data_IF_990318901794
#
_entry.id   IF_990318901794
#
_cell.length_a   1.000
_cell.length_b   1.000
_cell.length_c   1.000
_cell.angle_alpha   90.00
_cell.angle_beta   90.00
_cell.angle_gamma   90.00
#
_symmetry.space_group_name_H-M   'P 1'
#
loop_
_entity.id
_entity.type
_entity.pdbx_description
1 polymer ?
#
# COMPACT_ATOMS: atom_id res chain seq x y z
N UNK A 1 -51.20 15.45 9.15
CA UNK A 1 -51.17 15.00 10.36
C UNK A 1 -49.96 14.59 10.94
N UNK A 2 -48.71 15.17 11.35
CA UNK A 2 -48.63 16.49 12.34
C UNK A 2 -47.34 17.26 12.21
N UNK A 3 -47.01 18.37 11.61
CA UNK A 3 -46.96 19.87 12.59
C UNK A 3 -45.89 19.03 13.78
N UNK A 4 -45.18 20.27 14.57
CA UNK A 4 -44.54 21.22 14.12
C UNK A 4 -43.55 21.42 14.69
N UNK A 5 -41.80 22.26 14.43
CA UNK A 5 -41.29 23.53 14.77
C UNK A 5 -41.09 23.76 16.49
N UNK A 6 -39.63 24.63 16.09
CA UNK A 6 -39.37 24.73 17.35
C UNK A 6 -38.07 24.78 17.92
N UNK A 7 -36.38 25.04 17.87
CA UNK A 7 -36.24 26.28 18.43
C UNK A 7 -36.45 26.85 19.90
N UNK A 8 -35.23 27.24 20.56
CA UNK A 8 -34.02 27.87 20.66
C UNK A 8 -32.69 27.42 21.75
N UNK A 9 -31.27 27.19 21.55
CA UNK A 9 -30.62 28.42 22.07
C UNK A 9 -30.88 29.35 23.56
N UNK A 10 -29.83 28.96 24.21
CA UNK A 10 -29.08 30.25 25.44
C UNK A 10 -27.58 28.99 25.57
N UNK A 11 -26.78 29.51 25.41
CA UNK A 11 -25.99 31.04 26.15
C UNK A 11 -25.84 31.13 27.96
N UNK A 12 -24.62 30.71 27.85
CA UNK A 12 -23.84 32.15 28.81
C UNK A 12 -23.71 31.41 30.18
N UNK A 13 -22.30 31.04 30.75
CA UNK A 13 -21.89 31.83 31.70
C UNK A 13 -20.01 31.84 31.75
N UNK A 14 -20.18 32.72 32.51
CA UNK A 14 -18.46 33.34 32.32
C UNK A 14 -17.86 32.48 34.06
N UNK A 15 -17.29 32.93 34.45
CA UNK A 15 -16.35 33.10 35.64
C UNK A 15 -14.81 33.41 35.72
N UNK A 16 -14.21 34.42 35.14
CA UNK A 16 -12.99 34.87 35.80
C UNK A 16 -12.67 34.53 37.52
N UNK A 17 -11.48 34.19 37.65
CA UNK A 17 -11.11 34.54 38.52
C UNK A 17 -9.25 34.49 38.89
N UNK A 18 -8.82 35.79 39.57
CA UNK A 18 -7.28 36.16 38.90
C UNK A 18 -6.43 36.71 40.57
N UNK A 19 -5.44 36.48 40.56
CA UNK A 19 -4.05 36.75 41.24
C UNK A 19 -3.82 35.94 42.61
N UNK A 20 -2.61 36.00 42.79
CA UNK A 20 -1.15 36.30 42.70
C UNK A 20 -0.16 35.48 43.54
N UNK A 21 1.09 35.22 43.43
CA UNK A 21 2.12 36.22 43.99
C UNK A 21 3.48 35.74 44.59
N UNK A 22 4.36 36.24 44.02
CA UNK A 22 5.39 35.89 45.04
C UNK A 22 6.34 34.79 45.44
N UNK A 23 7.74 34.88 44.83
CA UNK A 23 9.02 35.55 45.05
C UNK A 23 9.74 34.76 46.21
N UNK A 24 11.34 34.26 45.80
CA UNK A 24 12.61 35.12 45.21
C UNK A 24 13.56 33.84 45.86
N UNK A 25 14.30 34.01 45.17
CA UNK A 25 16.15 33.91 45.22
C UNK A 25 17.38 33.13 44.08
N UNK A 26 18.19 34.04 44.10
CA UNK A 26 19.46 33.61 43.51
C UNK A 26 20.32 33.44 44.22
N UNK A 27 21.58 33.43 43.15
CA UNK A 27 22.95 33.73 44.09
C UNK A 27 23.75 32.44 43.60
N UNK A 28 24.50 31.60 42.81
CA UNK A 28 25.95 32.46 41.95
C UNK A 28 27.17 32.33 42.89
N UNK A 29 28.41 31.75 42.00
CA UNK A 29 29.63 32.17 42.26
C UNK A 29 30.49 31.01 42.96
N UNK A 30 31.45 30.10 42.51
CA UNK A 30 32.78 31.28 41.86
C UNK A 30 34.34 29.98 41.73
N UNK A 31 34.72 29.93 40.55
CA UNK A 31 36.07 30.24 40.08
C UNK A 31 36.83 28.60 40.42
N UNK A 32 37.97 28.45 38.89
CA UNK A 32 38.78 28.24 38.61
C UNK A 32 40.10 27.40 39.75
N UNK A 33 40.35 26.26 38.64
CA UNK A 33 42.19 26.52 38.64
C UNK A 33 42.56 25.51 37.68
N UNK A 34 43.48 26.23 36.96
CA UNK A 34 44.67 24.88 35.79
C UNK A 34 45.12 23.70 36.62
N UNK A 35 45.44 22.53 35.62
CA UNK A 35 46.83 21.93 35.43
C UNK A 35 47.11 21.39 34.24
N UNK A 36 47.86 21.94 33.67
CA UNK A 36 48.45 21.17 32.04
C UNK A 36 49.15 19.72 32.64
N UNK A 37 48.70 18.52 31.67
CA UNK A 37 49.77 17.67 31.87
C UNK A 37 49.86 16.76 30.46
N UNK A 38 51.15 17.39 29.77
CA UNK A 38 51.38 16.73 28.47
C UNK A 38 51.24 14.90 28.50
N UNK A 39 50.41 14.73 27.95
CA UNK A 39 51.12 13.28 27.36
C UNK A 39 50.31 12.89 26.10
N UNK A 40 51.56 13.07 25.29
CA UNK A 40 51.68 12.56 23.71
C UNK A 40 51.50 11.06 23.33
N UNK A 41 49.96 10.53 23.23
CA UNK A 41 49.56 9.39 22.22
C UNK A 41 48.95 9.75 20.76
N UNK A 42 49.92 8.92 19.92
CA UNK A 42 49.25 9.01 18.74
C UNK A 42 47.94 8.24 18.25
N UNK A 43 47.18 9.13 17.11
CA UNK A 43 45.49 9.14 16.45
C UNK A 43 45.60 7.83 16.16
N UNK A 44 45.13 6.86 17.17
CA UNK A 44 44.55 5.71 16.57
C UNK A 44 43.68 6.24 15.70
N UNK A 45 43.59 5.31 14.28
CA UNK A 45 42.29 5.38 13.63
C UNK A 45 41.14 5.00 13.87
N UNK A 46 40.39 5.73 14.96
CA UNK A 46 38.95 5.53 14.80
C UNK A 46 38.23 5.28 14.11
N UNK A 47 38.16 3.80 13.84
CA UNK A 47 37.35 3.58 12.72
C UNK A 47 35.87 3.94 13.29
N UNK A 48 35.46 4.52 12.70
CA UNK A 48 33.91 5.06 13.19
C UNK A 48 32.97 4.07 12.21
N UNK A 49 32.76 3.17 13.29
CA UNK A 49 32.07 2.10 12.70
C UNK A 49 30.40 3.09 12.26
N UNK A 50 30.35 2.43 11.05
CA UNK A 50 29.41 3.57 10.57
C UNK A 50 27.57 2.69 11.24
N UNK A 51 27.21 3.41 12.44
CA UNK A 51 26.18 3.11 12.87
C UNK A 51 24.98 2.55 11.83
N UNK A 52 25.22 1.52 11.40
CA UNK A 52 24.08 0.51 10.33
C UNK A 52 22.57 1.40 10.77
N UNK A 53 22.40 1.98 10.33
CA UNK A 53 20.60 2.32 10.70
C UNK A 53 19.74 0.87 10.92
N UNK A 54 19.22 1.20 12.32
CA UNK A 54 18.61 -0.38 13.07
C UNK A 54 17.72 -0.73 11.56
N UNK A 55 16.89 0.03 10.37
CA UNK A 55 15.83 -0.43 9.83
C UNK A 55 16.55 -0.79 8.84
N UNK A 56 17.61 -0.75 8.32
CA UNK A 56 18.64 -1.33 6.92
C UNK A 56 18.22 -2.72 6.72
N UNK A 57 18.58 -3.68 8.35
CA UNK A 57 18.93 -5.23 8.68
C UNK A 57 17.25 -5.82 8.51
N UNK A 58 16.31 -5.24 8.99
CA UNK A 58 14.94 -5.61 9.26
C UNK A 58 14.29 -6.56 8.11
N UNK A 59 14.71 -6.34 6.78
CA UNK A 59 13.83 -6.75 6.08
C UNK A 59 14.83 -7.57 4.69
N UNK A 60 16.26 -7.59 4.92
CA UNK A 60 17.46 -7.70 4.07
C UNK A 60 17.78 -9.01 3.15
N UNK A 61 16.99 -9.69 3.46
CA UNK A 61 16.50 -10.83 2.82
C UNK A 61 16.64 -11.97 1.57
N UNK A 62 16.64 -10.19 0.35
CA UNK A 62 15.93 -10.60 -1.09
C UNK A 62 16.39 -9.17 -1.81
N UNK A 63 17.40 -8.82 -1.47
CA UNK A 63 17.74 -7.48 -2.44
C UNK A 63 17.27 -7.58 -4.03
N UNK A 64 17.21 -8.84 -4.60
CA UNK A 64 16.72 -8.71 -6.09
C UNK A 64 15.58 -9.07 -6.11
N UNK A 65 14.69 -9.42 -5.15
CA UNK A 65 12.84 -9.84 -5.36
C UNK A 65 12.41 -8.30 -5.38
N UNK A 66 10.77 -8.61 -5.64
CA UNK A 66 10.34 -7.34 -5.44
C UNK A 66 10.02 -6.38 -4.36
N UNK A 67 9.94 -7.65 -3.17
CA UNK A 67 9.68 -6.96 -2.19
C UNK A 67 10.87 -6.38 -1.10
N UNK A 68 12.16 -7.04 -1.66
CA UNK A 68 13.56 -6.12 -1.31
C UNK A 68 13.61 -5.01 -1.72
N UNK A 69 13.21 -4.71 -3.39
CA UNK A 69 13.05 -3.72 -4.05
C UNK A 69 12.17 -2.42 -3.25
N UNK A 70 11.16 -2.90 -2.59
CA UNK A 70 10.24 -2.12 -1.98
C UNK A 70 10.62 -1.68 -0.88
N UNK A 71 11.47 -3.08 -0.11
CA UNK A 71 11.66 -2.44 1.46
C UNK A 71 13.21 -1.50 1.47
N UNK A 72 14.02 -1.43 0.40
CA UNK A 72 15.53 -0.91 0.42
C UNK A 72 15.52 0.21 -0.23
N UNK A 73 14.61 0.71 -1.41
CA UNK A 73 15.38 1.15 -2.89
C UNK A 73 13.98 1.47 -3.36
N UNK A 74 12.91 2.60 -2.72
CA UNK A 74 12.10 3.40 -2.69
C UNK A 74 12.26 4.09 -4.31
N UNK A 75 13.39 4.62 -4.48
CA UNK A 75 13.37 5.30 -5.86
C UNK A 75 12.77 4.28 -6.97
N UNK A 76 13.62 3.18 -6.92
CA UNK A 76 13.25 1.75 -8.20
C UNK A 76 11.79 1.62 -8.14
N UNK A 77 10.82 1.41 -7.51
CA UNK A 77 9.75 0.77 -7.09
C UNK A 77 9.28 1.49 -8.33
N UNK A 78 8.86 2.61 -9.28
CA UNK A 78 8.25 2.92 -10.44
C UNK A 78 8.77 1.93 -11.67
N UNK A 79 10.24 1.73 -11.64
CA UNK A 79 10.73 1.02 -12.92
C UNK A 79 10.75 -0.80 -12.52
N UNK A 80 10.70 -1.21 -11.50
CA UNK A 80 10.37 -2.27 -10.99
C UNK A 80 8.73 -2.85 -11.36
N UNK A 81 7.90 -1.91 -11.51
CA UNK A 81 6.71 -2.13 -11.69
C UNK A 81 6.97 -2.00 -13.11
N UNK A 82 7.54 -1.17 -13.91
CA UNK A 82 6.90 -1.14 -15.25
C UNK A 82 7.51 -2.27 -15.71
N UNK A 83 8.71 -3.14 -15.42
CA UNK A 83 9.73 -4.23 -15.76
C UNK A 83 8.94 -5.68 -15.66
N UNK A 84 8.05 -5.47 -14.21
CA UNK A 84 6.88 -6.49 -13.79
C UNK A 84 5.66 -6.33 -14.82
N UNK A 85 5.41 -5.37 -15.20
CA UNK A 85 4.35 -5.53 -16.10
C UNK A 85 4.68 -5.77 -17.77
N UNK A 86 6.09 -5.51 -18.31
CA UNK A 86 6.84 -6.05 -19.59
C UNK A 86 7.10 -7.27 -19.37
N UNK A 87 7.42 -7.88 -17.90
CA UNK A 87 7.24 -9.76 -17.83
C UNK A 87 6.15 -10.18 -17.83
N UNK A 88 5.04 -9.98 -17.58
CA UNK A 88 3.57 -10.13 -17.38
C UNK A 88 3.50 -10.66 -18.87
N UNK A 89 3.53 -9.42 -19.85
CA UNK A 89 2.83 -9.39 -21.36
C UNK A 89 3.88 -10.49 -22.08
N UNK A 90 4.93 -10.97 -21.24
CA UNK A 90 6.00 -12.12 -21.92
C UNK A 90 5.90 -13.28 -21.25
N UNK A 91 5.81 -13.53 -20.11
CA UNK A 91 5.46 -14.62 -19.04
C UNK A 91 4.83 -14.53 -18.40
N UNK A 92 3.26 -14.37 -18.40
CA UNK A 92 2.19 -14.36 -17.81
C UNK A 92 2.77 -15.29 -16.00
N UNK A 93 2.70 -16.42 -16.17
CA UNK A 93 2.78 -17.72 -15.04
C UNK A 93 3.86 -16.74 -14.04
N UNK A 94 5.03 -16.58 -14.60
CA UNK A 94 5.59 -15.82 -13.92
C UNK A 94 6.01 -14.64 -13.44
N UNK A 95 5.45 -13.76 -14.08
CA UNK A 95 5.13 -12.59 -13.68
C UNK A 95 4.34 -12.87 -12.54
N UNK A 96 3.27 -13.25 -12.84
CA UNK A 96 2.23 -13.84 -11.44
C UNK A 96 3.15 -14.18 -10.02
N UNK A 97 3.89 -15.69 -10.34
CA UNK A 97 4.37 -16.16 -9.55
C UNK A 97 5.33 -15.03 -8.76
N UNK A 98 6.25 -14.18 -9.08
CA UNK A 98 6.85 -13.43 -8.55
C UNK A 98 6.01 -12.01 -7.49
N UNK A 99 5.00 -11.60 -8.12
CA UNK A 99 3.99 -10.78 -7.56
C UNK A 99 3.31 -11.88 -6.11
N UNK A 100 3.27 -12.66 -6.39
CA UNK A 100 2.41 -13.47 -5.28
C UNK A 100 3.43 -14.02 -4.18
N UNK A 101 4.62 -14.16 -4.74
CA UNK A 101 5.84 -14.31 -3.70
C UNK A 101 6.30 -12.92 -3.09
N UNK A 102 5.90 -11.94 -3.61
CA UNK A 102 6.09 -10.85 -3.21
C UNK A 102 4.75 -10.34 -1.79
N UNK A 103 4.17 -11.20 -2.02
CA UNK A 103 3.17 -10.62 -0.41
C UNK A 103 3.68 -12.02 0.20
N UNK A 104 4.07 -12.94 0.16
CA UNK A 104 4.63 -13.89 1.15
C UNK A 104 5.50 -13.60 1.79
N UNK A 105 6.17 -13.12 0.66
CA UNK A 105 8.02 -12.26 1.54
C UNK A 105 7.14 -10.67 2.41
N UNK A 106 6.21 -10.13 2.06
CA UNK A 106 5.66 -9.05 2.54
C UNK A 106 4.94 -9.69 4.17
N UNK A 107 4.61 -10.80 4.04
CA UNK A 107 4.18 -11.42 5.17
C UNK A 107 4.32 -11.95 5.95
N UNK A 108 6.46 -12.24 5.46
CA UNK A 108 7.66 -12.62 6.56
C UNK A 108 7.63 -14.19 6.31
N UNK A 109 7.27 -14.54 5.15
CA UNK A 109 7.20 -16.07 4.53
C UNK A 109 8.57 -16.28 3.96
N UNK A 110 9.37 -17.44 4.40
CA UNK A 110 10.93 -17.65 3.73
C UNK A 110 10.05 -18.51 2.62
N UNK A 111 9.41 -19.15 2.64
CA UNK A 111 8.99 -20.41 1.58
C UNK A 111 8.48 -19.55 0.41
N UNK A 112 8.14 -20.13 -0.74
CA UNK A 112 7.78 -18.88 -1.76
C UNK A 112 7.37 -20.40 -2.57
N UNK A 113 5.86 -20.00 -3.44
CA UNK A 113 5.34 -20.69 -4.38
C UNK A 113 6.56 -21.57 -5.38
N UNK A 114 6.26 -22.72 -5.53
CA UNK A 114 7.15 -23.06 -7.05
C UNK A 114 6.32 -22.37 -8.23
N UNK A 115 7.07 -21.84 -9.39
CA UNK A 115 6.88 -21.82 -10.61
C UNK A 115 5.79 -22.79 -11.46
N UNK A 116 5.83 -24.53 -11.21
CA UNK A 116 4.74 -24.87 -11.19
C UNK A 116 3.73 -24.43 -11.09
N UNK A 117 3.10 -23.86 -9.65
CA UNK A 117 1.81 -23.84 -9.47
C UNK A 117 0.99 -22.51 -10.03
N UNK A 118 1.93 -21.78 -11.20
CA UNK A 118 1.01 -21.18 -11.89
C UNK A 118 1.19 -21.86 -13.19
N UNK A 119 1.54 -22.43 -13.72
CA UNK A 119 1.34 -23.30 -14.94
C UNK A 119 0.37 -23.48 -15.68
N UNK A 120 0.03 -24.12 -16.98
CA UNK A 120 -1.12 -24.05 -17.12
C UNK A 120 -1.16 -25.84 -16.58
N UNK A 121 -0.48 -26.42 -16.51
CA UNK A 121 -0.01 -28.34 -16.69
C UNK A 121 -0.22 -28.80 -15.29
N UNK A 122 -0.28 -27.84 -14.12
CA UNK A 122 -0.50 -28.59 -12.68
C UNK A 122 -1.63 -29.12 -12.73
N UNK A 123 -1.90 -30.47 -11.87
CA UNK A 123 -3.10 -31.00 -11.57
C UNK A 123 -3.49 -30.20 -10.29
N UNK A 124 -2.59 -29.49 -9.30
CA UNK A 124 -2.81 -29.07 -8.02
C UNK A 124 -3.40 -27.53 -8.17
N UNK A 125 -4.29 -27.15 -7.53
CA UNK A 125 -4.98 -25.78 -7.67
C UNK A 125 -4.53 -25.10 -6.50
N UNK A 126 -4.92 -23.99 -6.47
CA UNK A 126 -4.29 -22.69 -5.97
C UNK A 126 -4.62 -22.84 -4.33
N UNK A 127 -5.74 -23.10 -3.74
CA UNK A 127 -6.00 -24.10 -2.22
C UNK A 127 -5.64 -24.66 -2.03
N UNK A 128 -4.73 -26.22 -2.58
CA UNK A 128 -4.13 -27.13 -2.69
C UNK A 128 -2.70 -26.47 -2.52
N UNK A 129 -2.21 -25.64 -2.90
CA UNK A 129 -0.92 -25.19 -2.66
C UNK A 129 -0.92 -24.10 -1.46
N UNK A 130 -2.00 -23.22 -1.25
CA UNK A 130 -1.72 -22.48 0.12
C UNK A 130 -2.07 -23.52 1.04
N UNK A 131 -2.72 -25.15 1.07
CA UNK A 131 -2.99 -25.49 2.49
C UNK A 131 -1.45 -26.64 2.66
N UNK A 132 -0.70 -26.63 1.71
CA UNK A 132 0.14 -27.37 1.90
C UNK A 132 1.56 -26.23 2.80
N UNK A 133 1.35 -25.14 2.37
CA UNK A 133 2.35 -23.81 2.99
C UNK A 133 1.69 -23.90 4.30
N UNK A 134 0.17 -23.90 4.81
CA UNK A 134 -0.48 -24.19 6.09
C UNK A 134 0.33 -24.89 6.98
N UNK A 135 0.01 -26.26 6.13
CA UNK A 135 1.05 -27.43 6.95
C UNK A 135 2.15 -27.24 7.17
N UNK A 136 3.15 -26.83 6.29
CA UNK A 136 4.42 -26.44 6.18
C UNK A 136 4.95 -25.75 7.57
N UNK A 137 3.97 -24.89 7.67
CA UNK A 137 3.53 -23.71 9.01
C UNK A 137 3.45 -24.24 10.28
N UNK A 138 2.03 -25.26 10.51
CA UNK A 138 1.61 -26.02 11.73
C UNK A 138 3.00 -27.19 11.79
N UNK A 139 3.62 -27.39 11.04
CA UNK A 139 4.67 -28.48 11.44
C UNK A 139 6.03 -27.81 12.05
N UNK A 140 5.74 -26.56 12.05
CA UNK A 140 6.91 -25.17 12.70
C UNK A 140 8.42 -25.40 11.90
N UNK A 141 8.29 -25.96 10.57
CA UNK A 141 9.39 -26.27 9.43
C UNK A 141 9.41 -25.01 8.39
N UNK A 142 8.50 -24.24 8.85
CA UNK A 142 8.41 -23.01 8.40
C UNK A 142 9.05 -21.45 9.19
N UNK A 143 9.76 -20.97 9.07
CA UNK A 143 10.42 -19.84 9.33
C UNK A 143 10.01 -18.92 9.32
N UNK A 144 9.11 -18.25 10.10
CA UNK A 144 8.76 -16.74 9.89
C UNK A 144 9.64 -15.64 10.11
N UNK A 145 9.82 -14.72 9.66
CA UNK A 145 10.54 -13.42 9.64
C UNK A 145 9.36 -12.82 10.04
N UNK A 146 10.11 -11.03 10.33
CA UNK A 146 9.51 -10.05 10.91
C UNK A 146 8.47 -9.68 9.70
N UNK A 147 7.28 -9.75 9.91
CA UNK A 147 6.49 -9.14 8.41
C UNK A 147 5.94 -7.61 8.38
N UNK A 148 6.15 -7.17 7.45
CA UNK A 148 5.97 -5.58 6.99
C UNK A 148 4.47 -5.33 7.61
N UNK A 149 3.49 -5.86 7.97
CA UNK A 149 2.24 -5.67 8.42
C UNK A 149 1.90 -5.01 9.46
N UNK A 150 2.13 -5.54 10.57
CA UNK A 150 2.30 -5.75 11.79
C UNK A 150 2.85 -4.66 12.89
N UNK A 151 4.06 -4.30 12.50
CA UNK A 151 5.11 -3.28 13.23
C UNK A 151 4.79 -2.35 13.22
N UNK A 152 5.30 -1.73 14.10
CA UNK A 152 5.08 0.10 14.47
C UNK A 152 6.48 1.10 14.48
N UNK A 153 7.47 0.28 14.49
CA UNK A 153 8.27 0.96 14.75
C UNK A 153 8.60 2.04 13.14
N UNK A 154 9.54 2.97 13.21
CA UNK A 154 9.90 3.94 12.33
C UNK A 154 10.13 3.18 10.62
N UNK A 155 10.95 2.15 10.70
CA UNK A 155 11.53 0.95 9.85
C UNK A 155 10.05 0.69 8.94
N UNK A 156 9.23 -0.11 10.02
CA UNK A 156 8.18 -0.69 9.29
C UNK A 156 7.28 0.02 8.58
N UNK A 157 6.58 1.63 9.15
CA UNK A 157 6.07 2.78 8.82
C UNK A 157 6.39 2.66 7.63
N UNK A 158 7.86 3.14 7.00
CA UNK A 158 8.37 3.16 5.94
C UNK A 158 8.09 2.11 4.88
N UNK A 159 8.45 1.20 5.46
CA UNK A 159 8.11 -0.47 4.02
C UNK A 159 6.76 -0.25 4.03
N UNK A 160 5.58 -0.30 5.24
CA UNK A 160 4.33 0.10 4.53
C UNK A 160 3.74 0.94 3.57
N UNK A 161 4.49 2.47 3.84
CA UNK A 161 4.20 3.25 2.90
C UNK A 161 4.62 2.76 1.24
N UNK A 162 5.85 2.72 1.10
CA UNK A 162 6.86 1.90 -0.04
C UNK A 162 5.96 0.76 -0.56
N UNK A 163 5.15 -0.13 0.03
CA UNK A 163 4.23 -1.01 -0.21
C UNK A 163 3.44 -0.64 -0.84
N UNK A 164 2.43 0.62 -0.18
CA UNK A 164 1.35 1.30 -0.52
C UNK A 164 1.67 1.82 -2.08
N UNK A 165 2.80 2.62 -2.27
CA UNK A 165 2.94 3.36 -3.22
C UNK A 165 3.44 2.52 -4.37
N UNK A 166 3.65 0.98 -4.39
CA UNK A 166 4.00 -0.10 -5.35
C UNK A 166 2.87 -0.49 -6.00
N UNK A 167 1.22 -0.35 -5.13
CA UNK A 167 0.74 -0.73 -5.83
C UNK A 167 -0.53 0.27 -6.26
N UNK A 168 -0.30 1.79 -5.92
CA UNK A 168 -0.33 2.90 -6.44
C UNK A 168 0.14 3.12 -8.12
N UNK A 169 1.76 2.71 -8.07
CA UNK A 169 2.69 2.67 -9.34
C UNK A 169 1.66 1.37 -9.95
N UNK A 170 1.41 0.39 -9.55
CA UNK A 170 0.95 -1.29 -10.12
C UNK A 170 -0.06 -0.75 -11.12
N UNK A 171 -1.38 -0.01 -10.50
CA UNK A 171 -2.43 0.84 -11.72
C UNK A 171 -2.01 1.27 -12.16
N UNK A 172 -1.30 2.39 -11.44
CA UNK A 172 -1.14 3.90 -12.78
C UNK A 172 -0.04 3.11 -14.26
N UNK A 173 0.28 2.42 -14.04
CA UNK A 173 1.08 1.73 -14.58
C UNK A 173 0.83 0.79 -15.66
N UNK A 174 -0.45 0.07 -15.15
CA UNK A 174 -1.14 -1.22 -15.62
C UNK A 174 -1.50 -0.77 -16.95
N UNK A 175 -1.48 -1.35 -18.56
CA UNK A 175 -1.75 -1.88 -19.64
C UNK A 175 -3.78 -1.72 -19.47
N UNK A 176 -3.82 -0.52 -20.29
CA UNK A 176 -5.68 -0.30 -20.36
C UNK A 176 -6.26 -1.48 -20.44
N UNK A 177 -5.60 -2.60 -21.10
CA UNK A 177 -6.75 -3.98 -21.40
C UNK A 177 -6.73 -4.71 -19.83
N UNK A 178 -5.15 -5.02 -19.32
CA UNK A 178 -5.36 -5.12 -18.54
C UNK A 178 -6.04 -4.58 -17.03
N UNK A 179 -5.67 -3.18 -17.14
CA UNK A 179 -6.96 -2.70 -16.08
C UNK A 179 -8.39 -2.88 -16.13
N UNK A 180 -8.62 -2.98 -17.39
CA UNK A 180 -10.13 -3.31 -17.62
C UNK A 180 -10.34 -4.22 -17.00
N UNK A 181 -9.92 -5.41 -16.96
CA UNK A 181 -9.86 -6.61 -16.65
C UNK A 181 -9.33 -6.92 -15.24
N UNK A 182 -8.87 -6.24 -14.53
CA UNK A 182 -8.06 -6.44 -13.22
C UNK A 182 -8.71 -7.52 -12.21
N UNK A 183 -9.96 -7.38 -12.60
CA UNK A 183 -10.90 -8.29 -11.39
C UNK A 183 -11.15 -10.10 -11.98
N UNK A 184 -10.21 -10.28 -13.33
CA UNK A 184 -10.37 -11.04 -13.72
C UNK A 184 -8.69 -11.28 -13.97
N UNK A 185 -7.67 -10.51 -13.09
CA UNK A 185 -6.20 -11.11 -13.20
C UNK A 185 -5.88 -12.32 -12.55
N UNK A 186 -5.17 -13.15 -13.00
CA UNK A 186 -4.47 -14.32 -12.34
C UNK A 186 -3.78 -14.08 -10.92
N UNK A 187 -3.73 -12.95 -10.69
CA UNK A 187 -3.19 -12.99 -9.43
C UNK A 187 -4.46 -13.17 -8.31
N UNK A 188 -5.58 -12.65 -8.72
CA UNK A 188 -6.97 -12.54 -7.83
C UNK A 188 -7.70 -13.82 -7.37
N UNK A 189 -7.22 -14.86 -7.75
CA UNK A 189 -7.52 -16.21 -7.18
C UNK A 189 -6.06 -16.33 -6.09
N UNK A 190 -5.43 -15.46 -5.86
CA UNK A 190 -3.90 -16.20 -4.98
C UNK A 190 -4.77 -15.09 -3.79
N UNK A 191 -4.93 -14.18 -4.39
CA UNK A 191 -5.28 -12.97 -3.28
C UNK A 191 -6.36 -13.54 -2.31
N UNK A 192 -7.53 -14.16 -3.09
CA UNK A 192 -9.27 -14.36 -2.67
C UNK A 192 -8.52 -15.73 -1.78
N UNK A 193 -7.76 -16.92 -2.40
CA UNK A 193 -7.12 -18.01 -1.28
C UNK A 193 -6.94 -18.23 0.05
N UNK A 194 -5.83 -16.50 -0.03
CA UNK A 194 -4.76 -15.97 1.01
C UNK A 194 -5.73 -15.07 2.03
N UNK A 195 -6.69 -14.71 1.57
CA UNK A 195 -7.68 -13.95 2.53
C UNK A 195 -8.46 -15.08 3.34
N UNK A 196 -9.07 -16.09 2.84
CA UNK A 196 -9.78 -17.21 3.95
C UNK A 196 -8.66 -18.29 4.11
N UNK A 197 -7.80 -18.21 4.12
CA UNK A 197 -6.92 -19.03 4.57
C UNK A 197 -6.83 -19.31 5.82
N UNK A 198 -6.05 -20.00 6.73
CA UNK A 198 -6.67 -20.34 7.90
C UNK A 198 -5.31 -19.50 8.69
N UNK A 199 -4.07 -18.84 8.30
CA UNK A 199 -3.63 -18.51 8.88
C UNK A 199 -4.05 -16.76 8.40
N UNK A 200 -3.43 -16.20 9.82
CA UNK A 200 -4.35 -14.63 10.15
C UNK A 200 -2.89 -13.63 9.25
N UNK A 201 -1.60 -14.21 9.26
CA UNK A 201 -0.90 -13.22 8.76
C UNK A 201 -1.48 -12.95 6.78
N UNK A 202 -1.45 -14.52 6.29
CA UNK A 202 -1.77 -14.27 4.83
C UNK A 202 -3.19 -13.71 4.64
N UNK A 203 -3.87 -13.54 5.86
CA UNK A 203 -5.40 -13.45 5.89
C UNK A 203 -5.38 -11.42 5.65
N UNK A 204 -4.48 -11.03 6.79
CA UNK A 204 -3.81 -9.37 6.84
C UNK A 204 -3.58 -9.44 5.63
N UNK A 205 -2.36 -9.77 4.89
CA UNK A 205 -1.74 -9.07 3.98
C UNK A 205 -2.32 -9.36 2.48
N UNK A 206 -3.00 -10.16 2.72
CA UNK A 206 -4.30 -10.07 1.29
C UNK A 206 -5.18 -9.18 1.07
N UNK A 207 -5.40 -9.44 2.71
CA UNK A 207 -6.74 -7.77 2.84
C UNK A 207 -6.02 -6.48 2.43
N UNK A 208 -4.90 -5.99 2.79
CA UNK A 208 -4.16 -5.17 2.76
C UNK A 208 -3.82 -4.77 1.26
N UNK A 209 -3.14 -5.71 0.29
CA UNK A 209 -3.29 -5.63 -1.21
C UNK A 209 -4.74 -5.39 -1.89
N UNK A 210 -5.91 -6.25 -1.42
CA UNK A 210 -6.52 -5.92 -1.86
C UNK A 210 -7.23 -4.68 -2.10
N UNK A 211 -7.51 -3.93 -0.68
CA UNK A 211 -7.76 -2.73 -0.04
C UNK A 211 -6.86 -1.61 -0.73
N UNK A 212 -4.94 -1.72 -1.11
CA UNK A 212 -4.02 -0.88 -1.96
C UNK A 212 -4.40 -1.03 -3.69
N UNK A 213 -4.92 -1.99 -3.67
CA UNK A 213 -5.58 -1.99 -5.23
C UNK A 213 -6.51 -1.50 -5.43
N UNK A 214 -7.68 -1.36 -4.75
CA UNK A 214 -8.92 -0.81 -4.91
C UNK A 214 -8.37 1.03 -4.77
N UNK A 215 -7.56 1.24 -3.62
CA UNK A 215 -7.51 2.58 -3.08
C UNK A 215 -7.02 3.35 -4.98
N UNK A 216 -6.10 2.60 -5.49
CA UNK A 216 -5.21 2.81 -6.59
C UNK A 216 -6.48 2.98 -7.84
N UNK A 217 -7.30 1.66 -8.18
CA UNK A 217 -8.40 2.44 -8.74
C UNK A 217 -9.43 3.34 -8.53
N UNK A 218 -9.79 3.86 -7.51
CA UNK A 218 -10.38 4.95 -6.90
C UNK A 218 -9.55 6.05 -7.40
N UNK A 219 -8.19 6.12 -6.77
CA UNK A 219 -7.60 7.47 -7.70
C UNK A 219 -7.64 7.50 -8.91
N UNK A 220 -7.67 6.44 -9.54
CA UNK A 220 -7.19 6.76 -11.48
C UNK A 220 -8.59 6.98 -11.46
N UNK A 221 -9.91 6.84 -10.80
CA UNK A 221 -11.14 7.04 -11.78
C UNK A 221 -11.64 8.59 -10.91
N UNK A 222 -10.76 9.15 -9.98
CA UNK A 222 -11.26 10.18 -9.49
C UNK A 222 -10.75 10.99 -11.04
N UNK A 223 -9.11 10.37 -11.31
CA UNK A 223 -8.53 11.50 -12.32
C UNK A 223 -9.63 11.32 -13.86
N UNK A 224 -10.39 10.51 -13.67
CA UNK A 224 -10.70 10.18 -15.19
C UNK A 224 -12.10 11.06 -14.59
N UNK A 225 -13.20 11.03 -13.77
CA UNK A 225 -13.99 12.12 -13.72
C UNK A 225 -13.61 13.33 -13.65
N UNK A 226 -12.32 13.66 -12.88
CA UNK A 226 -11.70 15.52 -13.25
C UNK A 226 -11.93 15.53 -15.25
N UNK A 227 -11.12 14.51 -15.86
CA UNK A 227 -11.65 14.58 -17.14
C UNK A 227 -12.95 14.53 -18.12
N UNK A 228 -13.62 14.02 -17.69
CA UNK A 228 -14.53 13.91 -17.74
C UNK A 228 -15.43 15.49 -17.64
N UNK A 229 -15.28 16.13 -16.59
CA UNK A 229 -15.80 17.84 -15.82
C UNK A 229 -15.51 18.55 -17.08
N UNK A 230 -13.95 18.50 -17.16
CA UNK A 230 -13.01 19.32 -18.11
C UNK A 230 -13.84 18.67 -19.46
N UNK A 231 -14.13 17.61 -20.12
CA UNK A 231 -15.21 17.32 -21.42
C UNK A 231 -16.32 17.96 -21.39
N UNK A 232 -16.86 17.68 -20.86
CA UNK A 232 -18.22 18.62 -20.48
C UNK A 232 -18.56 19.65 -20.62
N UNK A 233 -17.19 20.27 -19.80
CA UNK A 233 -17.39 21.98 -20.52
C UNK A 233 -17.20 22.12 -21.40
N UNK A 234 -16.31 21.93 -22.29
CA UNK A 234 -15.62 21.76 -24.01
C UNK A 234 -16.76 21.66 -25.12
N UNK A 235 -17.65 20.59 -24.17
CA UNK A 235 -18.84 19.50 -24.96
C UNK A 235 -20.07 21.07 -25.39
N UNK A 236 -20.48 21.45 -23.87
CA UNK A 236 -21.52 22.71 -23.56
C UNK A 236 -20.88 24.03 -24.17
N UNK A 237 -19.54 24.25 -24.21
CA UNK A 237 -18.92 25.49 -25.23
C UNK A 237 -19.10 25.20 -26.70
N UNK A 238 -18.78 24.03 -26.93
CA UNK A 238 -18.98 23.50 -28.54
C UNK A 238 -20.31 23.62 -29.00
N UNK A 239 -21.65 23.33 -28.00
CA UNK A 239 -22.94 23.06 -28.49
C UNK A 239 -23.55 24.81 -28.05
N UNK A 240 -22.73 25.32 -27.71
CA UNK A 240 -23.13 26.78 -27.86
C UNK A 240 -22.77 27.48 -29.37
N UNK A 241 -21.62 27.18 -29.48
CA UNK A 241 -21.22 27.89 -30.82
C UNK A 241 -21.37 26.41 -32.45
N UNK A 242 -22.49 26.09 -31.80
CA UNK A 242 -22.67 24.78 -32.51
C UNK A 242 -21.91 23.95 -34.12
N UNK A 243 -20.80 23.87 -32.96
CA UNK A 243 -19.13 22.84 -33.65
C UNK A 243 -19.90 21.64 -34.35
N UNK A 244 -20.66 21.39 -35.07
CA UNK A 244 -21.02 19.79 -35.12
C UNK A 244 -20.03 18.51 -34.98
N UNK A 245 -18.88 18.29 -35.50
CA UNK A 245 -17.96 17.99 -35.93
C UNK A 245 -17.22 17.69 -34.69
N UNK A 246 -17.17 19.06 -33.68
CA UNK A 246 -16.63 18.64 -32.64
C UNK A 246 -17.53 17.99 -31.75
N UNK A 247 -18.93 18.24 -31.53
CA UNK A 247 -19.13 17.83 -30.49
C UNK A 247 -19.26 16.17 -30.49
N UNK A 248 -19.46 15.55 -32.09
CA UNK A 248 -19.32 14.13 -32.09
C UNK A 248 -18.22 13.57 -31.68
N UNK A 249 -16.99 14.67 -31.55
CA UNK A 249 -15.60 13.83 -31.14
C UNK A 249 -15.29 13.96 -29.44
N UNK A 250 -16.49 15.28 -28.99
CA UNK A 250 -16.20 14.99 -27.78
C UNK A 250 -17.13 14.42 -27.03
N UNK A 251 -17.93 14.31 -27.69
CA UNK A 251 -18.98 12.82 -27.62
C UNK A 251 -18.82 11.76 -27.23
N UNK A 252 -17.62 11.01 -28.20
CA UNK A 252 -16.87 9.79 -28.12
C UNK A 252 -15.65 9.80 -27.52
N UNK A 253 -15.26 11.13 -26.58
CA UNK A 253 -14.28 10.96 -25.96
C UNK A 253 -14.93 10.73 -24.97
N UNK A 254 -16.09 11.32 -24.43
CA UNK A 254 -16.96 11.11 -22.97
C UNK A 254 -17.60 10.04 -22.52
N UNK A 255 -18.41 9.33 -24.00
CA UNK A 255 -17.82 7.82 -24.06
C UNK A 255 -17.06 6.49 -23.71
N UNK A 256 -15.86 6.80 -24.19
CA UNK A 256 -14.67 6.15 -23.98
C UNK A 256 -14.43 6.38 -22.21
N UNK A 257 -14.47 7.85 -21.58
CA UNK A 257 -14.37 7.53 -20.23
C UNK A 257 -15.40 7.20 -19.54
N UNK A 258 -16.77 7.39 -19.93
CA UNK A 258 -17.29 6.35 -18.89
C UNK A 258 -17.51 5.03 -18.90
N UNK A 259 -17.34 4.55 -20.36
CA UNK A 259 -16.45 3.12 -20.35
C UNK A 259 -15.29 2.60 -19.08
N UNK A 260 -14.53 3.68 -19.09
CA UNK A 260 -13.72 3.42 -18.20
C UNK A 260 -13.76 3.41 -16.78
N UNK A 261 -14.78 4.47 -16.69
CA UNK A 261 -15.24 4.48 -15.25
C UNK A 261 -16.05 3.27 -14.83
N UNK A 262 -16.95 2.80 -15.68
CA UNK A 262 -17.95 1.38 -15.31
C UNK A 262 -17.01 0.46 -15.36
N UNK A 263 -15.99 0.12 -16.09
CA UNK A 263 -14.67 -0.85 -15.27
C UNK A 263 -14.40 -0.72 -14.62
N UNK A 264 -14.12 0.11 -13.52
CA UNK A 264 -13.29 0.68 -12.79
C UNK A 264 -14.56 0.07 -11.70
N UNK A 265 -15.70 0.49 -11.53
CA UNK A 265 -16.84 -0.08 -10.84
C UNK A 265 -16.74 -1.15 -10.67
N UNK A 266 -16.88 -1.82 -11.89
CA UNK A 266 -16.86 -3.33 -11.77
C UNK A 266 -15.61 -4.05 -11.22
N UNK A 267 -14.45 -3.45 -11.33
CA UNK A 267 -13.19 -3.81 -10.49
C UNK A 267 -13.59 -3.87 -8.77
N UNK A 268 -13.81 -2.37 -8.43
CA UNK A 268 -13.99 -2.37 -6.98
C UNK A 268 -15.13 -3.39 -6.57
N UNK A 269 -16.16 -3.53 -7.31
CA UNK A 269 -17.17 -4.30 -6.37
C UNK A 269 -16.80 -5.76 -6.70
N UNK A 270 -16.09 -6.30 -7.45
CA UNK A 270 -15.39 -7.44 -7.46
C UNK A 270 -14.30 -8.14 -6.51
N UNK A 271 -13.19 -6.77 -6.13
CA UNK A 271 -12.49 -6.91 -5.12
C UNK A 271 -12.88 -6.71 -3.66
N UNK A 272 -14.22 -5.58 -3.76
CA UNK A 272 -15.29 -5.98 -2.51
C UNK A 272 -16.13 -7.28 -1.97
N UNK A 273 -16.37 -7.66 -3.49
CA UNK A 273 -17.06 -9.05 -2.70
C UNK A 273 -15.90 -10.21 -2.68
N UNK A 274 -14.91 -10.32 -3.52
CA UNK A 274 -14.25 -11.52 -2.90
C UNK A 274 -13.45 -11.21 -1.81
N UNK A 275 -12.90 -9.98 -0.99
CA UNK A 275 -11.79 -9.41 -0.14
C UNK A 275 -12.95 -9.29 1.13
N UNK A 276 -13.16 -7.94 0.88
CA UNK A 276 -13.77 -7.21 1.91
C UNK A 276 -15.04 -7.64 2.67
N UNK A 277 -16.06 -8.56 1.74
CA UNK A 277 -17.15 -8.71 2.51
C UNK A 277 -17.00 -10.10 3.17
N UNK A 278 -16.01 -11.15 3.25
CA UNK A 278 -15.24 -11.89 3.63
C UNK A 278 -14.76 -12.03 4.92
N UNK A 279 -13.93 -10.34 4.85
CA UNK A 279 -12.51 -9.86 5.68
C UNK A 279 -13.42 -8.87 6.85
N UNK A 280 -14.46 -8.38 6.44
CA UNK A 280 -15.45 -7.24 7.60
C UNK A 280 -15.79 -7.90 8.78
N UNK A 281 -16.12 -8.99 8.48
CA UNK A 281 -16.61 -9.96 10.36
C UNK A 281 -15.43 -10.65 10.76
N UNK A 282 -13.57 -10.67 10.15
CA UNK A 282 -13.07 -11.36 10.65
C UNK A 282 -12.83 -11.27 12.48
N UNK A 283 -13.11 -12.23 13.21
CA UNK A 283 -12.72 -12.13 14.77
C UNK A 283 -11.67 -11.70 15.01
N UNK A 284 -10.56 -11.37 14.11
CA UNK A 284 -9.03 -10.77 14.43
C UNK A 284 -9.21 -9.23 14.50
N UNK A 285 -9.82 -8.75 15.39
CA UNK A 285 -9.37 -7.34 15.86
C UNK A 285 -7.87 -6.82 16.17
N UNK A 286 -7.48 -6.18 14.97
CA UNK A 286 -6.17 -5.69 14.67
C UNK A 286 -6.34 -4.40 14.45
#
# INVERSE_FOLDING_TARGET
QLKLSMLEADKDDDSDDAFEGTSKSKISQHKRKHSDVLSQSSPALSQRRKADKPGRLLFENSENSLFGIIATKASAIPMAVKEWWEEYDKDRPTAVCKLTNMVLEAAGFKERFPASAFGSDDDMDVDDYLRQLVETCASGEAETSINCFTGNSKSHKKVQSQFSDFWDKFVYHAPEAELRNMHENPFCPWLHAMSTSQLKILRLASTIVGLEIMNAIVGRANDTLDSMNSLERLYEAAKSKKETQKLARLEEQLEAKRSIRGDAEKALSSFFNSIVIHRHRDAAHE
#
